data_IF_420302693762
#
_entry.id   IF_420302693762
#
_cell.length_a   1.000
_cell.length_b   1.000
_cell.length_c   1.000
_cell.angle_alpha   90.00
_cell.angle_beta   90.00
_cell.angle_gamma   90.00
#
_symmetry.space_group_name_H-M   'P 1'
#
loop_
_entity.id
_entity.type
_entity.pdbx_description
1 polymer ?
#
# COMPACT_ATOMS: atom_id res chain seq x y z
N UNK A 1 -20.32 -4.61 11.10
CA UNK A 1 -19.38 -4.10 12.18
C UNK A 1 -20.03 -3.11 12.59
N UNK A 2 -19.89 -3.08 14.11
CA UNK A 2 -19.89 -2.29 14.59
C UNK A 2 -18.94 -0.72 15.10
N UNK A 3 -19.26 0.52 15.20
CA UNK A 3 -18.60 1.33 15.10
C UNK A 3 -17.66 1.44 16.59
N UNK A 4 -16.30 0.98 16.52
CA UNK A 4 -16.12 1.55 17.90
C UNK A 4 -16.25 3.20 18.62
N UNK A 5 -15.73 3.13 19.93
CA UNK A 5 -15.92 4.42 20.55
C UNK A 5 -14.03 4.97 20.10
N UNK A 6 -12.67 4.16 19.68
CA UNK A 6 -11.66 4.51 19.10
C UNK A 6 -11.67 4.75 17.78
N UNK A 7 -12.32 4.27 17.07
CA UNK A 7 -13.11 4.72 15.37
C UNK A 7 -13.31 5.67 15.25
N UNK A 8 -14.91 6.22 16.22
CA UNK A 8 -15.65 7.17 16.00
C UNK A 8 -14.64 8.43 16.36
N UNK A 9 -13.94 8.17 17.43
CA UNK A 9 -13.15 8.81 17.63
C UNK A 9 -11.65 9.35 16.86
N UNK A 10 -11.46 8.69 15.79
CA UNK A 10 -10.45 8.91 14.80
C UNK A 10 -11.14 9.75 14.09
N UNK A 11 -12.63 9.09 13.54
CA UNK A 11 -13.23 9.71 12.11
C UNK A 11 -13.24 11.35 13.00
N UNK A 12 -13.54 11.62 13.76
CA UNK A 12 -13.81 12.99 14.20
C UNK A 12 -12.72 13.45 14.11
N UNK A 13 -11.63 13.28 14.85
CA UNK A 13 -10.39 13.80 15.05
C UNK A 13 -10.07 14.58 13.72
N UNK A 14 -10.13 13.61 12.53
CA UNK A 14 -9.66 13.62 10.93
C UNK A 14 -10.52 14.83 10.25
N UNK A 15 -11.74 14.82 10.64
CA UNK A 15 -12.97 15.60 10.19
C UNK A 15 -13.75 14.71 8.83
N UNK A 16 -13.98 13.62 9.31
CA UNK A 16 -14.40 12.63 8.57
C UNK A 16 -16.04 11.98 8.53
N UNK A 17 -16.55 13.20 9.57
CA UNK A 17 -17.88 12.85 9.93
C UNK A 17 -18.76 13.44 8.83
N UNK A 18 -19.97 12.22 9.09
CA UNK A 18 -21.10 12.39 8.18
C UNK A 18 -20.76 12.66 6.72
N UNK A 19 -19.77 11.59 6.21
CA UNK A 19 -19.36 11.38 5.02
C UNK A 19 -18.70 12.90 4.04
N UNK A 20 -18.40 13.77 4.91
CA UNK A 20 -17.49 14.73 4.60
C UNK A 20 -16.20 14.25 4.18
N UNK A 21 -15.41 14.86 2.95
CA UNK A 21 -13.77 14.67 2.87
C UNK A 21 -13.32 15.47 2.66
N UNK A 22 -13.08 16.01 4.13
CA UNK A 22 -11.89 17.39 4.29
C UNK A 22 -10.80 17.59 3.06
N UNK A 23 -10.75 18.62 2.68
CA UNK A 23 -9.25 18.58 1.66
C UNK A 23 -9.41 17.59 1.07
N UNK A 24 -9.99 16.91 0.34
CA UNK A 24 -10.35 15.90 -0.51
C UNK A 24 -8.95 14.89 -0.50
N UNK A 25 -9.14 14.49 1.59
CA UNK A 25 -8.19 13.27 1.69
C UNK A 25 -9.14 12.12 1.96
N UNK A 26 -8.73 11.10 1.57
CA UNK A 26 -9.19 9.72 1.86
C UNK A 26 -9.47 8.79 3.17
N UNK A 27 -10.24 8.58 4.25
CA UNK A 27 -9.91 8.42 4.87
C UNK A 27 -9.17 6.50 4.96
N UNK A 28 -9.32 5.47 4.20
CA UNK A 28 -8.90 4.72 4.03
C UNK A 28 -7.34 4.91 3.70
N UNK A 29 -7.04 5.97 2.92
CA UNK A 29 -5.18 6.47 2.77
C UNK A 29 -5.19 6.89 3.85
N UNK A 30 -5.54 7.58 4.69
CA UNK A 30 -5.41 7.90 6.03
C UNK A 30 -5.00 7.21 7.17
N UNK A 31 -5.86 6.09 7.13
CA UNK A 31 -5.90 5.02 8.25
C UNK A 31 -4.42 3.77 7.82
N UNK A 32 -4.78 3.96 6.36
CA UNK A 32 -3.26 3.01 6.11
C UNK A 32 -1.96 3.92 6.06
N UNK A 33 -1.99 5.18 5.96
CA UNK A 33 -0.94 5.92 6.23
C UNK A 33 -0.22 6.34 7.81
N UNK A 34 -1.50 5.66 8.60
CA UNK A 34 -1.15 5.79 10.33
C UNK A 34 -0.90 4.39 11.08
N UNK A 35 -1.17 3.63 9.86
CA UNK A 35 -1.06 2.41 10.48
C UNK A 35 -2.18 1.69 11.17
N UNK A 36 -3.67 2.08 11.09
CA UNK A 36 -4.84 1.85 11.85
C UNK A 36 -5.70 0.92 11.30
N UNK A 37 -4.89 -0.24 11.48
CA UNK A 37 -5.25 -1.27 11.29
C UNK A 37 -7.00 -2.04 11.48
N UNK A 38 -7.29 -1.11 12.61
CA UNK A 38 -8.62 -0.90 12.98
C UNK A 38 -9.70 -0.22 12.27
N UNK A 39 -8.94 0.96 12.21
CA UNK A 39 -10.00 2.09 11.28
C UNK A 39 -9.89 1.45 10.15
N UNK A 40 -9.03 1.13 9.64
CA UNK A 40 -8.92 0.53 7.75
C UNK A 40 -9.78 -0.72 7.88
N UNK A 41 -10.15 -1.34 8.69
CA UNK A 41 -11.24 -2.96 8.57
C UNK A 41 -12.43 -2.45 8.65
N UNK A 42 -13.00 -1.35 9.60
CA UNK A 42 -14.01 -0.69 9.82
C UNK A 42 -14.23 0.18 8.51
N UNK A 43 -13.48 0.53 7.40
CA UNK A 43 -13.51 1.72 6.37
C UNK A 43 -13.74 0.43 5.38
N UNK A 44 -13.05 -0.64 5.17
CA UNK A 44 -13.49 -1.81 3.92
C UNK A 44 -14.34 -2.69 4.36
N UNK A 45 -15.23 -2.65 5.65
CA UNK A 45 -16.31 -3.76 5.74
C UNK A 45 -17.51 -2.39 5.12
N UNK A 46 -17.35 -1.12 5.40
CA UNK A 46 -18.52 -0.05 5.22
C UNK A 46 -18.09 0.17 3.67
N UNK A 47 -16.98 -0.70 2.75
CA UNK A 47 -16.86 -0.20 1.23
C UNK A 47 -16.56 0.30 0.99
N UNK A 48 -15.42 1.29 1.82
CA UNK A 48 -14.08 2.10 1.05
C UNK A 48 -13.97 1.76 -0.55
N UNK A 49 -13.61 3.20 -1.00
CA UNK A 49 -13.07 2.97 -2.21
C UNK A 49 -11.82 2.47 -2.42
N UNK A 50 -11.27 1.35 -2.66
CA UNK A 50 -9.57 0.75 -3.23
C UNK A 50 -9.04 1.62 -3.94
N UNK A 51 -9.57 2.07 -5.06
CA UNK A 51 -9.34 2.78 -6.40
C UNK A 51 -8.85 4.49 -5.97
N UNK A 52 -9.44 4.80 -4.51
CA UNK A 52 -8.97 6.22 -4.27
C UNK A 52 -7.69 6.65 -4.24
N UNK A 53 -7.02 7.87 -5.09
CA UNK A 53 -5.50 7.68 -4.58
C UNK A 53 -5.64 9.77 -4.03
N UNK A 54 -4.06 9.83 -3.72
CA UNK A 54 -3.96 11.12 -2.33
C UNK A 54 -3.39 11.79 -3.65
N UNK A 55 -3.21 13.02 -3.05
CA UNK A 55 -2.49 14.49 -3.79
C UNK A 55 -1.57 13.87 -4.90
N UNK A 56 -0.81 12.85 -4.46
CA UNK A 56 0.44 12.46 -5.55
C UNK A 56 0.25 11.29 -6.36
N UNK A 57 -0.83 10.82 -6.28
CA UNK A 57 -1.61 9.95 -7.33
C UNK A 57 -1.27 8.39 -6.61
N UNK A 58 -1.03 7.82 -5.46
CA UNK A 58 -0.83 7.16 -4.75
C UNK A 58 -2.02 6.38 -4.62
N UNK A 59 -2.41 4.77 -4.06
CA UNK A 59 -3.17 4.50 -3.37
C UNK A 59 -2.86 4.25 -2.47
N UNK A 60 -3.99 3.62 -1.22
CA UNK A 60 -3.96 2.86 0.22
C UNK A 60 -2.91 1.76 0.07
N UNK A 61 -2.57 1.25 -0.55
CA UNK A 61 -1.47 0.02 -0.45
C UNK A 61 0.06 0.94 -0.18
N UNK A 62 0.11 1.88 -1.53
CA UNK A 62 1.28 2.91 -1.05
C UNK A 62 1.29 3.36 0.36
N UNK A 63 0.25 3.79 1.20
CA UNK A 63 0.45 4.25 2.14
C UNK A 63 0.82 3.65 3.15
N UNK A 64 0.36 2.29 3.54
CA UNK A 64 0.32 1.14 4.06
C UNK A 64 2.01 0.56 4.38
N UNK A 65 2.50 0.33 2.83
CA UNK A 65 4.01 0.51 2.68
C UNK A 65 4.53 1.18 3.29
N UNK A 66 4.46 2.51 2.96
CA UNK A 66 5.30 4.00 3.96
C UNK A 66 5.23 3.83 5.28
N UNK A 67 3.85 3.80 5.22
CA UNK A 67 3.92 3.38 6.99
C UNK A 67 4.70 1.52 7.62
N UNK A 68 4.86 0.75 6.86
CA UNK A 68 5.47 -0.18 7.05
C UNK A 68 4.25 -1.10 7.98
N UNK A 69 3.19 -0.88 8.15
CA UNK A 69 1.75 -1.86 8.32
C UNK A 69 1.74 -3.05 7.75
N UNK A 70 2.47 -3.86 7.87
CA UNK A 70 2.05 -5.38 7.60
C UNK A 70 0.45 -5.62 7.47
N UNK A 71 0.31 -5.47 8.79
CA UNK A 71 -1.37 -5.54 8.92
C UNK A 71 -2.25 -5.04 7.54
N UNK A 72 -2.14 -3.39 7.52
CA UNK A 72 -2.73 -2.88 6.83
C UNK A 72 -2.33 -3.27 5.22
N UNK A 73 -1.47 -3.64 5.19
CA UNK A 73 -0.74 -3.83 3.90
C UNK A 73 -1.92 -5.36 3.20
N UNK A 74 -2.13 -6.54 4.66
CA UNK A 74 -2.31 -7.28 4.27
C UNK A 74 -4.16 -7.40 4.27
N UNK A 75 -4.73 -6.61 4.43
CA UNK A 75 -6.02 -6.41 4.84
C UNK A 75 -6.47 -5.61 3.42
N UNK A 76 -5.79 -4.74 2.83
CA UNK A 76 -5.88 -4.03 1.41
C UNK A 76 -5.75 -5.08 0.77
N UNK A 77 -5.03 -6.25 0.83
CA UNK A 77 -4.28 -7.21 -0.19
C UNK A 77 -5.70 -8.01 -0.59
N UNK A 78 -6.12 -8.58 0.77
CA UNK A 78 -7.10 -9.26 0.93
C UNK A 78 -8.82 -8.87 0.58
N UNK A 79 -8.95 -7.32 0.59
CA UNK A 79 -9.91 -6.78 0.22
C UNK A 79 -9.99 -6.36 -1.18
N UNK A 80 -8.91 -7.02 -1.99
CA UNK A 80 -8.68 -7.00 -3.57
C UNK A 80 -8.25 -6.11 -3.96
N UNK A 81 -7.13 -5.01 -3.32
CA UNK A 81 -6.62 -4.05 -3.85
C UNK A 81 -5.81 -4.19 -5.12
N UNK A 82 -5.39 -3.37 -6.02
CA UNK A 82 -4.57 -3.62 -6.93
C UNK A 82 -3.19 -3.88 -6.65
N UNK A 83 -2.53 -4.77 -6.80
CA UNK A 83 -1.36 -5.03 -6.00
C UNK A 83 -0.24 -4.22 -7.11
N UNK A 84 -0.53 -4.59 -8.26
CA UNK A 84 0.54 -3.59 -9.38
C UNK A 84 0.42 -2.26 -9.97
N UNK A 85 -0.67 -1.61 -9.06
CA UNK A 85 -0.88 -0.68 -9.23
C UNK A 85 0.46 0.47 -9.41
N UNK A 86 0.63 1.11 -10.83
CA UNK A 86 1.87 2.10 -10.37
C UNK A 86 0.93 3.54 -11.20
N UNK A 87 2.12 4.30 -10.04
CA UNK A 87 1.80 5.53 -10.10
C UNK A 87 1.92 6.73 -10.98
N UNK A 88 1.74 8.24 -11.48
CA UNK A 88 2.10 8.50 -12.28
C UNK A 88 3.40 8.81 -12.60
N UNK A 89 4.41 8.11 -11.47
CA UNK A 89 5.94 7.93 -12.13
C UNK A 89 6.45 6.65 -12.36
N UNK A 90 4.87 6.06 -12.91
CA UNK A 90 5.58 4.29 -12.90
C UNK A 90 5.62 3.67 -12.06
N UNK A 91 5.76 3.97 -10.65
CA UNK A 91 6.37 3.17 -9.42
C UNK A 91 5.31 3.00 -8.90
N UNK A 92 5.36 0.92 -8.36
CA UNK A 92 4.71 0.49 -7.93
C UNK A 92 5.01 0.48 -6.35
N UNK A 93 3.95 -0.14 -5.52
CA UNK A 93 4.30 -0.26 -4.28
C UNK A 93 5.32 -1.36 -4.28
N UNK A 94 6.09 -2.58 -4.77
CA UNK A 94 7.20 -3.33 -4.92
C UNK A 94 7.88 -2.31 -5.78
N UNK A 95 8.34 -1.40 -6.03
CA UNK A 95 9.62 -0.66 -6.57
C UNK A 95 9.74 0.45 -5.39
N UNK A 96 8.64 0.85 -4.62
CA UNK A 96 8.80 1.81 -3.56
C UNK A 96 9.80 0.92 -2.42
N UNK A 97 8.77 0.07 -2.01
CA UNK A 97 9.66 -0.75 -0.89
C UNK A 97 10.78 -1.32 -1.29
N UNK A 98 11.31 -1.65 -2.53
CA UNK A 98 12.64 -1.90 -2.81
C UNK A 98 13.59 -1.01 -2.70
N UNK A 99 12.95 0.44 -3.45
CA UNK A 99 14.00 1.26 -3.29
C UNK A 99 14.47 2.31 -1.84
N UNK A 100 13.24 2.02 -1.17
CA UNK A 100 13.34 2.16 0.53
C UNK A 100 14.55 0.98 1.18
N UNK A 101 14.74 -0.08 0.73
CA UNK A 101 15.28 -1.20 1.79
C UNK A 101 14.69 -2.09 2.58
N UNK A 102 13.30 -1.89 2.17
CA UNK A 102 11.83 -2.71 3.26
C UNK A 102 12.01 -3.79 3.18
N UNK A 103 12.82 -4.46 2.78
CA UNK A 103 12.80 -6.01 2.20
C UNK A 103 11.56 -6.94 3.23
N UNK A 104 10.98 -6.92 4.70
CA UNK A 104 9.99 -7.37 5.24
C UNK A 104 8.56 -6.91 3.97
N UNK A 105 8.83 -5.50 3.61
CA UNK A 105 7.81 -5.20 2.75
C UNK A 105 7.47 -5.88 1.50
N UNK A 106 8.53 -5.68 0.88
CA UNK A 106 9.20 -6.54 -0.56
C UNK A 106 8.65 -8.20 -0.32
N UNK A 107 8.92 -9.01 0.60
CA UNK A 107 8.31 -10.01 0.61
C UNK A 107 7.09 -10.28 1.17
N UNK A 108 6.91 -9.48 1.97
CA UNK A 108 5.25 -9.96 1.82
C UNK A 108 4.02 -9.10 -0.03
N UNK A 109 4.73 -8.29 -0.27
CA UNK A 109 4.64 -8.17 -1.41
C UNK A 109 4.57 -8.98 -3.03
N UNK A 110 5.98 -9.86 -2.44
CA UNK A 110 5.96 -11.07 -3.47
C UNK A 110 4.82 -12.31 -3.30
N UNK A 111 5.18 -12.60 -2.19
CA UNK A 111 4.27 -13.44 -1.62
C UNK A 111 2.58 -13.61 -2.11
N UNK A 112 1.81 -12.22 -2.18
CA UNK A 112 0.86 -11.90 -2.45
C UNK A 112 0.75 -11.49 -3.60
N UNK A 113 1.56 -12.07 -5.10
CA UNK A 113 1.69 -11.89 -6.25
C UNK A 113 2.39 -10.77 -6.79
N UNK A 114 3.06 -9.88 -6.08
CA UNK A 114 3.31 -8.35 -6.74
C UNK A 114 4.20 -9.10 -8.05
N UNK A 115 3.91 -8.39 -9.31
CA UNK A 115 4.95 -7.98 -10.52
C UNK A 115 6.06 -7.13 -10.29
N UNK A 116 7.03 -8.23 -10.63
CA UNK A 116 8.11 -7.90 -10.33
C UNK A 116 9.01 -7.11 -11.20
N UNK A 117 8.70 -7.29 -12.40
CA UNK A 117 8.78 -7.00 -14.30
C UNK A 117 8.41 -5.38 -14.00
N UNK A 118 7.80 -5.00 -13.50
CA UNK A 118 6.96 -3.12 -13.77
C UNK A 118 8.15 -2.53 -13.69
N UNK A 119 8.52 -1.72 -14.55
CA UNK A 119 9.17 -0.78 -14.31
C UNK A 119 8.62 1.09 -14.17
N UNK A 120 9.34 1.91 -13.57
CA UNK A 120 8.94 3.77 -13.44
C UNK A 120 9.46 3.91 -14.84
N UNK A 121 8.94 5.15 -14.73
CA UNK A 121 8.73 5.78 -16.03
C UNK A 121 10.34 5.74 -16.68
N UNK A 122 11.37 5.86 -15.41
CA UNK A 122 12.88 5.92 -16.00
C UNK A 122 13.50 4.87 -16.27
N UNK A 123 12.65 3.40 -16.43
CA UNK A 123 12.93 2.34 -16.93
C UNK A 123 13.31 1.65 -15.71
N UNK A 124 13.48 1.50 -14.53
CA UNK A 124 13.47 1.16 -13.46
C UNK A 124 12.59 -0.05 -13.00
N UNK A 125 13.13 -1.29 -13.07
CA UNK A 125 12.28 -2.48 -12.58
C UNK A 125 12.71 -2.34 -10.82
N UNK A 126 12.36 -3.17 -9.84
CA UNK A 126 12.00 -3.36 -8.69
C UNK A 126 13.68 -4.31 -8.36
N UNK A 127 14.15 -4.92 -8.82
CA UNK A 127 15.32 -5.34 -8.95
C UNK A 127 16.37 -4.02 -9.11
N UNK A 128 16.14 -3.39 -10.01
CA UNK A 128 17.48 -2.11 -10.56
C UNK A 128 17.54 -1.07 -8.95
N UNK A 129 16.26 -1.32 -8.58
CA UNK A 129 16.10 -0.31 -7.34
C UNK A 129 16.38 -0.44 -6.18
N UNK A 130 17.00 -2.13 -5.78
CA UNK A 130 17.40 -2.30 -4.42
C UNK A 130 17.78 -1.74 -3.89
N UNK A 131 17.40 -1.27 -2.89
CA UNK A 131 18.89 -0.61 -1.61
C UNK A 131 19.20 -1.15 -0.95
N UNK A 132 19.49 -2.57 -1.02
CA UNK A 132 19.80 -3.29 0.16
C UNK A 132 20.39 -5.08 -0.56
N UNK A 133 21.03 -5.68 0.21
CA UNK A 133 21.46 -7.31 -0.29
C UNK A 133 19.88 -7.94 -0.29
N UNK A 134 19.43 -7.72 0.79
CA UNK A 134 17.60 -8.53 1.23
C UNK A 134 17.16 -8.01 0.06
N UNK A 135 16.92 -6.92 -0.39
CA UNK A 135 16.03 -6.74 -1.25
C UNK A 135 16.35 -7.35 -2.05
N UNK A 136 17.79 -7.28 -2.88
CA UNK A 136 18.32 -7.69 -3.99
C UNK A 136 17.99 -9.13 -4.11
N UNK A 137 18.20 -9.90 -2.95
CA UNK A 137 17.76 -11.08 -3.01
C UNK A 137 16.76 -11.90 -3.28
N UNK A 138 15.61 -10.90 -2.53
CA UNK A 138 13.92 -11.56 -2.85
C UNK A 138 13.56 -11.28 -4.37
N UNK A 139 14.15 -10.58 -4.84
CA UNK A 139 13.74 -9.64 -6.24
C UNK A 139 14.61 -10.53 -7.06
N UNK A 140 15.81 -11.09 -7.22
CA UNK A 140 16.81 -11.70 -8.05
C UNK A 140 15.63 -13.71 -8.30
N UNK A 141 15.38 -13.89 -6.78
CA UNK A 141 14.91 -14.79 -6.82
C UNK A 141 13.40 -14.88 -7.82
N UNK A 142 12.31 -13.94 -7.26
CA UNK A 142 11.34 -13.76 -7.55
C UNK A 142 11.03 -13.76 -9.13
N UNK A 143 12.38 -12.87 -9.92
CA UNK A 143 12.61 -13.06 -11.66
C UNK A 143 12.76 -14.26 -11.75
N UNK A 144 13.81 -14.79 -11.41
CA UNK A 144 14.04 -16.17 -11.88
C UNK A 144 12.94 -17.08 -11.89
N UNK A 145 12.40 -16.87 -10.86
CA UNK A 145 11.08 -18.10 -10.88
C UNK A 145 10.07 -17.73 -12.02
N UNK A 146 10.02 -16.53 -12.36
CA UNK A 146 9.22 -16.45 -13.53
C UNK A 146 10.06 -16.58 -14.79
N UNK A 147 11.17 -16.59 -14.99
CA UNK A 147 12.12 -16.75 -15.88
C UNK A 147 12.15 -18.55 -16.40
N UNK A 148 11.69 -19.69 -15.45
CA UNK A 148 11.92 -20.13 -14.96
C UNK A 148 10.45 -21.51 -16.09
#
# INVERSE_FOLDING_TARGET
>A
MTITPEIDAWLLENGFQLGLNPHGKHPLILAAQQGRADVLSYLLKQGADLTALDAYGNNALWAACYAEASDCIGLLLKAGIDINYQNPSGASALTYASSSGRHATVKQLLEAGANPLLSTQDDFSALDLAANRQCLQLLRTAVKALQA
#
